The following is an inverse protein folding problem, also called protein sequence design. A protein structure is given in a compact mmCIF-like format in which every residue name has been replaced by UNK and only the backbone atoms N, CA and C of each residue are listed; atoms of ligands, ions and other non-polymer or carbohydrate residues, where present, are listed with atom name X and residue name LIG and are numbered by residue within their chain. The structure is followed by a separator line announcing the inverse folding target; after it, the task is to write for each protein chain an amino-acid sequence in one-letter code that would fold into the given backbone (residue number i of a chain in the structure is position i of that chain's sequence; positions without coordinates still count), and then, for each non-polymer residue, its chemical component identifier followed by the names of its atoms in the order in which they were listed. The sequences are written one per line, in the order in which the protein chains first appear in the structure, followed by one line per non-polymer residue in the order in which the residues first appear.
data_IF_253063582183
#
_entry.id   IF_253063582183
#
_cell.length_a   1.000
_cell.length_b   1.000
_cell.length_c   1.000
_cell.angle_alpha   90.00
_cell.angle_beta   90.00
_cell.angle_gamma   90.00
#
_symmetry.space_group_name_H-M   'P 1'
#
loop_
_entity.id
_entity.type
_entity.pdbx_description
1 polymer ?
#
# COMPACT_ATOMS: atom_id res chain seq x y z
N UNK A 1 42.28 4.49 25.91
CA UNK A 1 41.92 5.46 26.86
C UNK A 1 40.69 6.25 26.46
N UNK A 2 41.00 6.97 25.47
CA UNK A 2 40.51 7.79 25.21
C UNK A 2 39.11 7.64 24.14
N UNK A 3 39.41 6.89 23.38
CA UNK A 3 37.71 6.25 23.13
C UNK A 3 36.78 5.72 24.03
N UNK A 4 37.49 4.85 24.77
CA UNK A 4 36.61 4.47 26.18
C UNK A 4 36.09 6.01 26.80
N UNK A 5 36.17 6.65 27.26
CA UNK A 5 36.32 8.43 27.88
C UNK A 5 35.03 8.88 26.99
N UNK A 6 35.18 8.96 25.48
CA UNK A 6 34.24 9.26 24.52
C UNK A 6 32.88 8.62 24.54
N UNK A 7 33.41 7.48 24.48
CA UNK A 7 31.67 6.17 24.72
C UNK A 7 31.10 6.83 26.30
N UNK A 8 32.30 6.66 27.26
CA UNK A 8 31.41 7.17 28.68
C UNK A 8 30.54 8.63 28.48
N UNK A 9 30.97 9.62 27.94
CA UNK A 9 30.50 10.58 27.78
C UNK A 9 29.34 10.98 26.69
N UNK A 10 29.13 10.16 25.71
CA UNK A 10 28.19 10.11 24.59
C UNK A 10 27.53 9.57 25.49
N UNK A 11 27.46 8.11 26.24
CA UNK A 11 26.36 7.95 27.24
C UNK A 11 25.39 8.76 28.43
N UNK A 12 26.86 9.14 28.89
CA UNK A 12 25.96 10.43 29.83
C UNK A 12 25.04 11.65 29.12
N UNK A 13 25.63 12.02 27.65
CA UNK A 13 24.73 12.69 27.20
C UNK A 13 23.54 11.78 27.00
N UNK A 14 23.46 11.01 26.15
CA UNK A 14 22.08 9.81 25.81
C UNK A 14 21.57 10.04 27.48
N UNK A 15 21.74 9.26 28.51
CA UNK A 15 21.09 9.30 29.76
C UNK A 15 20.76 10.83 30.33
N UNK A 16 21.29 11.93 29.92
CA UNK A 16 20.92 13.19 30.36
C UNK A 16 19.42 13.51 29.37
N UNK A 17 19.83 13.66 28.19
CA UNK A 17 18.38 13.72 26.82
C UNK A 17 17.37 12.88 27.57
N UNK A 18 17.95 11.18 27.43
CA UNK A 18 16.40 10.84 27.82
C UNK A 18 15.57 11.34 29.37
N UNK A 19 16.57 11.42 30.29
CA UNK A 19 15.95 12.18 31.22
C UNK A 19 15.44 13.46 31.30
N UNK A 20 16.08 14.31 30.88
CA UNK A 20 15.01 15.64 30.26
C UNK A 20 13.34 14.92 29.33
N UNK A 21 13.61 14.60 28.52
CA UNK A 21 12.83 14.21 27.92
C UNK A 21 11.75 13.69 28.76
N UNK A 22 12.01 12.44 29.82
CA UNK A 22 11.21 12.12 30.97
C UNK A 22 10.21 13.23 32.16
N UNK A 23 11.36 14.53 32.22
CA UNK A 23 10.75 15.57 32.78
C UNK A 23 10.00 16.16 32.59
N UNK A 24 9.81 16.33 31.17
CA UNK A 24 9.18 17.40 30.13
C UNK A 24 7.89 16.42 30.04
N UNK A 25 7.80 15.01 30.23
CA UNK A 25 6.92 14.39 29.73
C UNK A 25 5.84 14.24 30.54
N UNK A 26 6.11 14.64 32.12
CA UNK A 26 5.13 14.90 33.64
C UNK A 26 4.41 15.57 33.73
N UNK A 27 3.62 15.93 32.00
CA UNK A 27 1.95 16.39 31.83
C UNK A 27 1.05 15.80 31.94
N UNK A 28 -0.19 16.33 32.82
CA UNK A 28 -1.38 15.13 32.55
C UNK A 28 -1.83 14.26 31.47
N UNK A 29 -1.46 13.36 31.82
CA UNK A 29 -1.71 11.99 30.94
C UNK A 29 -2.93 12.17 30.38
N UNK A 30 -3.74 12.54 30.67
CA UNK A 30 -5.88 13.00 29.99
C UNK A 30 -5.39 14.36 29.30
N UNK A 31 -4.31 14.73 28.92
CA UNK A 31 -4.29 16.13 28.22
C UNK A 31 -3.33 15.65 26.35
N UNK A 32 -2.79 14.43 26.80
CA UNK A 32 -2.11 13.73 25.76
C UNK A 32 -3.07 12.71 24.80
N UNK A 33 -3.73 13.80 23.71
CA UNK A 33 -4.27 12.93 22.64
C UNK A 33 -3.53 11.87 22.45
N UNK A 34 -4.38 10.55 22.66
CA UNK A 34 -3.54 9.05 22.57
C UNK A 34 -4.07 9.07 20.80
N UNK A 35 -2.71 9.32 20.21
CA UNK A 35 -2.73 9.19 18.58
C UNK A 35 -3.25 7.89 18.20
N UNK A 36 -4.51 7.05 18.66
CA UNK A 36 -5.16 5.71 18.35
C UNK A 36 -5.63 6.13 17.30
N UNK A 37 -5.75 4.99 16.03
CA UNK A 37 -6.37 5.18 15.04
C UNK A 37 -7.77 4.40 15.00
N UNK A 38 -9.01 5.39 14.51
CA UNK A 38 -9.92 4.71 14.72
C UNK A 38 -10.20 3.31 13.96
N UNK A 39 -10.88 2.53 14.35
CA UNK A 39 -10.90 0.85 14.31
C UNK A 39 -12.03 0.68 13.30
N UNK A 40 -13.12 2.01 13.04
CA UNK A 40 -14.48 1.57 12.67
C UNK A 40 -14.57 2.44 11.43
N UNK A 41 -15.00 2.20 10.36
CA UNK A 41 -15.16 2.94 8.76
C UNK A 41 -15.70 4.12 9.46
N UNK A 42 -15.77 5.35 8.64
CA UNK A 42 -15.80 6.33 8.69
C UNK A 42 -17.63 6.78 9.10
N UNK A 43 -18.51 6.07 8.43
CA UNK A 43 -19.76 5.95 8.09
C UNK A 43 -20.10 5.43 9.57
N UNK A 44 -19.68 4.53 10.08
CA UNK A 44 -20.07 4.28 10.61
C UNK A 44 -19.59 4.91 12.75
N UNK A 45 -18.57 5.53 12.43
CA UNK A 45 -17.71 6.73 13.27
C UNK A 45 -18.61 7.58 13.24
N UNK A 46 -19.51 8.16 12.19
CA UNK A 46 -19.61 9.49 12.61
C UNK A 46 -21.46 9.63 12.89
N UNK A 47 -22.17 7.88 12.75
CA UNK A 47 -23.29 7.39 13.03
C UNK A 47 -23.57 7.10 14.37
N UNK A 48 -21.80 6.12 14.96
CA UNK A 48 -21.88 6.05 16.18
C UNK A 48 -22.75 4.93 16.64
N UNK A 49 -22.09 4.02 15.64
CA UNK A 49 -22.44 2.61 15.26
C UNK A 49 -21.78 1.73 15.18
N UNK A 50 -21.80 0.42 15.72
CA UNK A 50 -20.98 -0.92 15.60
C UNK A 50 -20.61 -1.14 14.01
N UNK A 51 -19.35 -1.61 13.82
CA UNK A 51 -18.67 -1.21 12.73
C UNK A 51 -18.02 -2.95 12.92
N UNK A 52 -18.50 -3.54 11.81
CA UNK A 52 -17.95 -5.02 11.78
C UNK A 52 -16.53 -5.37 10.98
N UNK A 53 -16.57 -3.89 10.79
CA UNK A 53 -15.00 -4.42 10.20
C UNK A 53 -14.84 -4.67 8.59
N UNK A 54 -15.45 -5.20 8.45
CA UNK A 54 -15.85 -5.90 6.67
C UNK A 54 -15.49 -4.72 5.83
N UNK A 55 -14.55 -4.97 4.75
CA UNK A 55 -14.33 -3.59 3.73
C UNK A 55 -15.20 -4.38 2.19
N UNK A 56 -16.01 -3.78 1.49
CA UNK A 56 -16.96 -2.25 2.63
C UNK A 56 -17.68 -3.10 4.04
N UNK A 57 -18.08 -2.72 5.09
CA UNK A 57 -18.59 -3.33 6.34
C UNK A 57 -20.15 -3.67 6.33
N UNK A 58 -20.57 -4.70 6.62
CA UNK A 58 -21.84 -5.76 6.03
C UNK A 58 -22.80 -4.65 6.44
N UNK A 59 -22.93 -3.92 7.15
CA UNK A 59 -23.83 -2.66 7.74
C UNK A 59 -23.98 -1.43 6.64
N UNK A 60 -22.87 -0.98 5.98
CA UNK A 60 -22.84 -0.24 4.63
C UNK A 60 -23.12 -0.72 3.49
N UNK A 61 -22.99 -2.35 3.38
CA UNK A 61 -23.72 -2.87 2.55
C UNK A 61 -24.74 -3.40 2.42
N UNK A 62 -25.44 -3.38 3.45
CA UNK A 62 -26.76 -3.62 3.16
C UNK A 62 -27.69 -2.45 3.22
N UNK A 63 -26.63 -1.29 3.44
CA UNK A 63 -27.49 -0.15 3.43
C UNK A 63 -27.16 0.27 1.75
N UNK A 64 -26.49 -0.49 1.39
CA UNK A 64 -26.01 0.20 -0.43
C UNK A 64 -24.85 1.46 -0.33
N UNK A 65 -24.75 1.45 1.32
CA UNK A 65 -23.58 2.63 1.12
C UNK A 65 -22.29 2.30 1.24
N UNK A 66 -21.62 1.64 0.13
CA UNK A 66 -20.51 0.78 0.18
C UNK A 66 -19.21 1.77 -0.61
N UNK A 67 -20.17 2.99 -1.08
CA UNK A 67 -18.64 4.50 -1.83
C UNK A 67 -18.20 4.90 -1.07
N UNK A 68 -19.28 5.07 0.18
CA UNK A 68 -19.06 6.14 1.45
C UNK A 68 -18.57 5.17 2.67
N UNK A 69 -18.00 4.14 2.25
CA UNK A 69 -17.52 3.02 3.40
C UNK A 69 -15.99 3.10 3.43
N UNK A 70 -15.51 4.61 4.01
CA UNK A 70 -13.94 4.60 4.12
C UNK A 70 -13.41 4.23 5.31
N UNK A 71 -12.30 3.96 5.51
CA UNK A 71 -11.23 3.94 6.83
C UNK A 71 -10.23 5.02 6.94
N UNK A 72 -9.99 5.56 8.10
CA UNK A 72 -9.06 6.70 8.36
C UNK A 72 -7.38 5.87 7.91
N UNK A 73 -7.15 5.09 8.07
CA UNK A 73 -5.92 4.19 7.85
C UNK A 73 -6.30 2.92 6.61
N UNK A 74 -5.69 3.22 5.28
CA UNK A 74 -6.15 1.90 4.51
C UNK A 74 -5.36 0.99 4.97
N UNK A 75 -5.44 -0.39 5.97
CA UNK A 75 -4.95 -1.20 6.34
C UNK A 75 -5.59 -1.92 5.17
N UNK A 76 -5.25 -2.39 4.22
CA UNK A 76 -5.18 -3.17 2.88
C UNK A 76 -6.19 -4.49 3.67
N UNK A 77 -7.36 -5.21 3.51
CA UNK A 77 -7.68 -6.44 3.73
C UNK A 77 -6.38 -7.45 3.59
N UNK A 78 -6.12 -8.36 4.67
CA UNK A 78 -5.76 -9.35 4.00
C UNK A 78 -6.24 -10.42 2.87
N UNK A 79 -7.22 -10.40 2.57
CA UNK A 79 -7.58 -11.30 1.66
C UNK A 79 -6.93 -10.67 0.36
N UNK A 80 -6.12 -9.73 0.17
CA UNK A 80 -5.55 -8.90 -1.13
C UNK A 80 -4.34 -9.96 -1.54
N UNK A 81 -4.42 -10.96 -0.59
CA UNK A 81 -2.94 -11.79 -0.83
C UNK A 81 -3.46 -13.38 -1.47
N UNK A 82 -4.39 -13.87 -1.15
CA UNK A 82 -5.21 -14.82 -2.01
C UNK A 82 -4.84 -14.37 -3.41
N UNK A 83 -5.85 -13.39 -3.86
CA UNK A 83 -6.02 -13.02 -5.39
C UNK A 83 -5.02 -12.78 -6.20
N UNK A 84 -3.84 -12.23 -5.30
CA UNK A 84 -2.15 -11.53 -5.71
C UNK A 84 -1.92 -12.40 -7.23
N UNK A 85 -1.36 -13.86 -6.57
CA UNK A 85 -0.62 -15.13 -7.36
C UNK A 85 -1.54 -14.72 -9.11
N UNK A 86 -2.83 -15.31 -8.93
CA UNK A 86 -4.02 -15.28 -9.68
C UNK A 86 -4.15 -14.32 -10.63
N UNK A 87 -3.80 -13.03 -10.34
CA UNK A 87 -3.98 -12.18 -11.17
C UNK A 87 -2.27 -11.88 -11.62
N UNK A 88 -1.73 -11.98 -10.78
CA UNK A 88 -0.21 -12.26 -11.60
C UNK A 88 -0.09 -12.85 -12.71
N UNK A 89 -0.37 -14.41 -12.26
CA UNK A 89 -0.21 -15.07 -13.94
C UNK A 89 -1.32 -14.30 -14.73
N UNK A 90 -2.64 -14.07 -14.46
CA UNK A 90 -3.23 -13.50 -15.63
C UNK A 90 -2.62 -12.46 -16.27
N UNK A 91 -2.24 -11.77 -15.68
CA UNK A 91 -1.28 -10.13 -16.10
C UNK A 91 -0.16 -11.01 -17.23
N UNK A 92 0.61 -11.20 -16.36
CA UNK A 92 2.02 -12.39 -17.28
C UNK A 92 1.73 -12.83 -18.93
N UNK A 93 0.25 -13.57 -18.30
CA UNK A 93 -0.72 -13.87 -19.70
C UNK A 93 -0.91 -13.01 -20.74
N UNK A 94 -1.31 -12.09 -20.35
CA UNK A 94 -1.85 -10.36 -21.20
C UNK A 94 -1.12 -9.94 -21.64
N UNK A 95 0.30 -9.58 -20.98
CA UNK A 95 1.26 -9.16 -21.31
C UNK A 95 2.09 -9.92 -22.54
N UNK A 96 1.83 -11.31 -22.25
CA UNK A 96 2.53 -12.21 -23.39
C UNK A 96 1.44 -11.76 -24.92
N UNK A 97 0.42 -12.30 -24.81
CA UNK A 97 -0.22 -11.60 -25.59
C UNK A 97 -0.22 -10.46 -26.33
N UNK A 98 -0.01 -9.27 -26.03
CA UNK A 98 0.19 -7.76 -26.22
C UNK A 98 1.36 -7.74 -26.85
N UNK A 99 2.55 -8.41 -26.79
CA UNK A 99 3.73 -8.69 -27.59
C UNK A 99 3.66 -9.02 -28.47
N UNK A 100 3.40 -10.69 -28.53
CA UNK A 100 2.69 -10.84 -29.87
C UNK A 100 2.09 -10.53 -30.61
N UNK A 101 1.13 -9.66 -30.37
CA UNK A 101 -0.49 -8.86 -31.47
C UNK A 101 1.20 -7.33 -31.72
N UNK A 102 1.81 -7.14 -30.56
CA UNK A 102 3.08 -5.96 -31.13
C UNK A 102 3.98 -6.68 -32.23
N UNK A 103 4.64 -7.87 -32.21
CA UNK A 103 5.38 -7.93 -33.14
C UNK A 103 5.05 -8.24 -33.98
N UNK A 104 3.43 -9.04 -34.13
CA UNK A 104 3.18 -9.21 -35.76
C UNK A 104 2.80 -8.43 -36.39
N UNK A 105 2.04 -7.47 -35.28
CA UNK A 105 1.85 -5.74 -36.22
C UNK A 105 2.99 -5.36 -36.75
N UNK A 106 4.30 -5.06 -36.10
CA UNK A 106 5.41 -4.72 -36.78
C UNK A 106 5.93 -5.17 -37.65
N UNK A 107 5.90 -6.42 -37.58
CA UNK A 107 6.65 -7.73 -38.87
C UNK A 107 5.99 -7.11 -39.90
N UNK A 108 4.32 -7.20 -39.86
CA UNK A 108 3.38 -6.92 -41.18
C UNK A 108 3.57 -4.92 -41.20
N UNK A 109 4.09 -4.44 -40.80
CA UNK A 109 4.85 -3.35 -41.40
C UNK A 109 6.10 -2.83 -41.93
N UNK A 110 6.89 -4.27 -41.85
CA UNK A 110 8.35 -3.76 -42.30
C UNK A 110 8.47 -4.21 -43.21
N UNK A 111 8.71 -3.04 -45.06
CA UNK A 111 8.86 -2.96 -45.90
C UNK A 111 9.87 -3.67 -46.72
N UNK A 112 10.36 -5.37 -46.34
CA UNK A 112 10.54 -5.54 -47.04
C UNK A 112 10.46 -7.24 -47.42
N UNK A 113 8.97 -7.28 -48.22
CA UNK A 113 8.92 -8.64 -49.32
C UNK A 113 7.89 -7.74 -50.45
N UNK A 114 8.53 -7.63 -51.57
CA UNK A 114 8.04 -6.95 -52.88
C UNK A 114 9.34 -7.10 -53.48
N UNK A 115 10.22 -8.35 -53.81
CA UNK A 115 11.29 -8.87 -54.39
C UNK A 115 10.87 -10.06 -54.85
N UNK A 116 9.69 -10.55 -55.22
CA UNK A 116 9.43 -11.49 -55.92
C UNK A 116 10.25 -11.41 -57.26
N UNK A 117 11.42 -12.18 -57.91
CA UNK A 117 11.75 -12.35 -58.87
C UNK A 117 10.78 -12.95 -59.99
N UNK A 118 10.73 -11.95 -60.80
CA UNK A 118 9.95 -11.65 -62.15
C UNK A 118 10.78 -12.77 -63.07
N UNK A 119 10.30 -13.91 -63.47
CA UNK A 119 10.79 -15.17 -64.28
C UNK A 119 9.56 -15.34 -65.13
N UNK A 120 9.35 -15.36 -66.02
CA UNK A 120 8.37 -16.10 -67.19
C UNK A 120 8.63 -14.61 -68.52
N UNK A 121 9.17 -14.88 -69.79
CA UNK A 121 8.72 -15.66 -70.75
C UNK A 121 10.36 -15.28 -71.94
#
# INVERSE_FOLDING_TARGET
MERIERFKRKKAEAAASAAKAKAEGAGDHRKRRRNRTTQSCLNCHTSKRMCDRGRPCGRCTQLGLTSVCIYEVDDRSPRAGEDSEVLQQRVAELEGVINEVHHVRQAAFHPNWGSTTLVHR
#
